data_IF_543749958997
#
_entry.id   IF_543749958997
#
_cell.length_a   1.000
_cell.length_b   1.000
_cell.length_c   1.000
_cell.angle_alpha   90.00
_cell.angle_beta   90.00
_cell.angle_gamma   90.00
#
_symmetry.space_group_name_H-M   'P 1'
#
loop_
_entity.id
_entity.type
_entity.pdbx_description
1 polymer ?
#
# COMPACT_ATOMS: atom_id res chain seq x y z
N UNK A 1 8.89 -4.65 -11.56
CA UNK A 1 7.97 -5.27 -10.27
C UNK A 1 6.86 -5.23 -10.78
N UNK A 2 5.78 -6.41 -10.72
CA UNK A 2 4.41 -6.57 -10.71
C UNK A 2 3.90 -5.45 -9.74
N UNK A 3 3.09 -4.95 -10.18
CA UNK A 3 1.66 -4.30 -9.20
C UNK A 3 1.31 -5.03 -8.07
N UNK A 4 1.07 -6.27 -7.87
CA UNK A 4 1.14 -7.18 -7.08
C UNK A 4 2.36 -7.10 -6.35
N UNK A 5 3.20 -7.38 -6.90
CA UNK A 5 4.37 -7.56 -6.08
C UNK A 5 4.91 -6.39 -5.25
N UNK A 6 4.54 -5.24 -5.64
CA UNK A 6 4.64 -3.79 -5.28
C UNK A 6 3.59 -3.80 -3.82
N UNK A 7 2.05 -4.07 -4.23
CA UNK A 7 1.53 -4.11 -3.02
C UNK A 7 1.84 -5.02 -2.27
N UNK A 8 2.03 -6.03 -2.31
CA UNK A 8 2.57 -7.21 -1.75
C UNK A 8 3.77 -7.28 -0.44
N UNK A 9 4.78 -6.31 -0.99
CA UNK A 9 6.10 -6.07 -0.19
C UNK A 9 5.79 -4.55 0.36
N UNK A 10 4.81 -3.33 0.16
CA UNK A 10 4.42 -2.64 1.23
C UNK A 10 3.77 -3.23 2.37
N UNK A 11 2.35 -3.79 1.99
CA UNK A 11 1.44 -4.80 2.73
C UNK A 11 2.26 -5.80 4.10
N UNK A 12 3.36 -6.16 3.12
CA UNK A 12 4.66 -6.84 4.18
C UNK A 12 5.00 -5.79 5.39
N UNK A 13 5.72 -4.78 4.86
CA UNK A 13 6.54 -3.71 5.70
C UNK A 13 5.16 -2.82 6.69
N UNK A 14 3.87 -3.30 6.37
CA UNK A 14 2.53 -2.59 7.14
C UNK A 14 2.41 -3.78 8.24
N UNK A 15 1.88 -4.64 7.66
CA UNK A 15 1.23 -6.06 8.73
C UNK A 15 2.28 -7.03 8.75
N UNK A 16 3.44 -7.16 8.20
CA UNK A 16 4.35 -8.02 8.33
C UNK A 16 4.44 -9.42 7.02
N UNK A 17 5.22 -10.16 6.95
CA UNK A 17 5.36 -10.85 5.89
C UNK A 17 4.41 -12.16 6.42
N UNK A 18 4.35 -13.08 7.47
CA UNK A 18 3.08 -13.88 7.85
C UNK A 18 1.93 -13.31 7.67
N UNK A 19 1.62 -12.35 7.60
CA UNK A 19 0.41 -11.69 6.83
C UNK A 19 0.25 -11.64 5.69
N UNK A 20 0.93 -11.48 4.91
CA UNK A 20 1.18 -11.62 3.23
C UNK A 20 0.83 -12.89 2.54
N UNK A 21 1.57 -13.60 4.04
CA UNK A 21 1.89 -15.15 2.98
C UNK A 21 0.60 -16.16 3.00
N UNK A 22 -0.32 -15.29 4.23
CA UNK A 22 -2.08 -15.49 4.33
C UNK A 22 -2.72 -14.72 3.70
N UNK A 23 -2.58 -13.57 3.32
CA UNK A 23 -3.05 -12.76 2.75
C UNK A 23 -2.90 -12.15 1.55
N UNK A 24 -2.57 -13.02 0.55
CA UNK A 24 -1.75 -11.83 -0.71
C UNK A 24 -2.99 -11.15 -1.80
N UNK A 25 -2.27 -9.97 -2.15
CA UNK A 25 -3.31 -9.78 -3.19
C UNK A 25 -2.70 -10.58 -4.64
N UNK A 26 -4.28 -10.83 -5.16
CA UNK A 26 -4.01 -11.84 -6.19
C UNK A 26 -4.33 -11.29 -7.78
N UNK A 27 -5.38 -10.33 -7.24
CA UNK A 27 -5.56 -9.46 -8.68
C UNK A 27 -4.73 -8.41 -8.46
N UNK A 28 -4.65 -7.64 -9.85
CA UNK A 28 -3.84 -6.45 -10.13
C UNK A 28 -4.60 -5.21 -10.00
N UNK A 29 -6.10 -5.73 -9.96
CA UNK A 29 -7.27 -4.09 -9.67
C UNK A 29 -6.72 -3.92 -8.33
N UNK A 30 -6.99 -5.05 -7.15
CA UNK A 30 -7.00 -4.85 -5.85
C UNK A 30 -5.67 -4.37 -5.39
N UNK A 31 -4.20 -4.39 -6.22
CA UNK A 31 -3.13 -4.13 -5.92
C UNK A 31 -3.18 -2.30 -6.43
N UNK A 32 -3.61 -2.12 -7.53
CA UNK A 32 -3.48 -0.95 -7.56
C UNK A 32 -4.55 0.14 -6.86
N UNK A 33 -6.06 -0.51 -5.89
CA UNK A 33 -6.70 0.54 -5.28
C UNK A 33 -6.09 0.81 -4.24
N UNK A 34 -5.16 -0.41 -3.93
CA UNK A 34 -4.25 -0.08 -2.40
C UNK A 34 -3.30 0.31 -2.36
N UNK A 35 -2.80 0.49 -3.72
CA UNK A 35 -1.52 1.75 -3.80
C UNK A 35 -2.22 3.30 -3.96
N UNK A 36 -3.01 3.23 -4.56
CA UNK A 36 -3.68 4.31 -4.87
C UNK A 36 -4.24 4.94 -3.27
N UNK A 37 -5.36 4.32 -2.91
CA UNK A 37 -5.34 4.74 -1.60
C UNK A 37 -3.55 4.89 -0.38
N UNK A 38 -2.87 4.22 -0.26
CA UNK A 38 -1.94 4.90 0.70
C UNK A 38 -1.54 6.08 -0.06
N UNK A 39 -1.14 6.60 -1.34
CA UNK A 39 -0.70 7.68 -1.98
C UNK A 39 -1.96 8.85 -1.70
N UNK A 40 -3.37 8.36 -1.56
CA UNK A 40 -4.50 9.39 -1.18
C UNK A 40 -3.96 9.69 0.78
N UNK A 41 -3.97 8.70 1.32
CA UNK A 41 -3.19 9.06 2.99
C UNK A 41 -1.58 9.87 3.03
N UNK A 42 -0.95 9.41 2.08
CA UNK A 42 0.20 10.15 2.28
C UNK A 42 0.35 11.27 1.83
N UNK A 43 -0.43 11.60 0.79
CA UNK A 43 -0.73 13.29 0.76
C UNK A 43 -1.59 14.31 1.24
N UNK A 44 -2.64 13.60 1.70
CA UNK A 44 -3.44 14.53 2.87
C UNK A 44 -2.99 14.40 3.95
N UNK A 45 -1.67 13.25 4.62
CA UNK A 45 -0.64 14.06 5.68
C UNK A 45 -0.08 15.35 4.86
N UNK A 46 0.78 15.49 3.77
CA UNK A 46 1.28 16.40 3.27
C UNK A 46 0.72 17.94 3.67
N UNK A 47 -0.58 17.81 3.53
CA UNK A 47 -1.53 19.01 3.49
C UNK A 47 -1.28 19.59 5.32
N UNK A 48 -0.99 18.62 5.96
CA UNK A 48 -0.75 19.20 7.40
C UNK A 48 0.91 19.40 7.37
N UNK A 49 2.05 19.26 6.85
CA UNK A 49 2.87 19.34 7.15
C UNK A 49 3.09 20.85 6.64
N UNK A 50 3.00 22.04 6.62
CA UNK A 50 2.97 23.05 6.03
C UNK A 50 2.49 24.14 6.68
N UNK A 51 1.70 24.23 7.98
CA UNK A 51 0.91 24.62 8.42
C UNK A 51 1.77 25.27 9.95
N UNK A 52 3.14 25.08 10.11
CA UNK A 52 3.54 25.51 11.26
C UNK A 52 4.58 26.51 10.95
#
# INVERSE_FOLDING_TARGET
MSKIEEANNILGKIRGKEFVENNPFESEEEADIFLEGLTCTLLSSDVYLERE
#
